data_IF_403275042929
#
_entry.id   IF_403275042929
#
_cell.length_a   1.000
_cell.length_b   1.000
_cell.length_c   1.000
_cell.angle_alpha   90.00
_cell.angle_beta   90.00
_cell.angle_gamma   90.00
#
_symmetry.space_group_name_H-M   'P 1'
#
loop_
_entity.id
_entity.type
_entity.pdbx_description
1 polymer ?
#
# COMPACT_ATOMS: atom_id res chain seq x y z
N UNK A 1 7.85 -9.49 9.14
CA UNK A 1 7.94 -8.87 8.09
C UNK A 1 6.36 -9.37 7.62
N UNK A 2 5.26 -8.27 6.93
CA UNK A 2 4.35 -9.03 6.63
C UNK A 2 4.18 -8.52 5.13
N UNK A 3 3.30 -9.16 4.28
CA UNK A 3 2.71 -8.22 2.94
C UNK A 3 2.21 -7.11 3.32
N UNK A 4 1.46 -6.55 2.33
CA UNK A 4 0.08 -5.24 2.56
C UNK A 4 -0.31 -5.17 1.22
N UNK A 5 -1.38 -5.22 0.98
CA UNK A 5 -2.02 -4.53 -0.24
C UNK A 5 -2.15 -2.95 0.20
N UNK A 6 -1.45 -2.35 -1.15
CA UNK A 6 -2.10 -0.96 -0.91
C UNK A 6 -2.38 -0.34 -2.14
N UNK A 7 -3.53 0.13 -1.64
CA UNK A 7 -4.61 0.62 -2.81
C UNK A 7 -4.47 2.13 -2.81
N UNK A 8 -4.39 2.68 -4.46
CA UNK A 8 -3.70 4.36 -4.58
C UNK A 8 -4.03 4.75 -5.89
N UNK A 9 -4.53 5.99 -5.78
CA UNK A 9 -4.79 6.71 -6.87
C UNK A 9 -3.71 7.27 -7.48
N UNK A 10 -3.53 7.21 -8.56
CA UNK A 10 -3.13 7.57 -9.54
C UNK A 10 -3.72 8.67 -10.74
N UNK A 11 -3.77 10.06 -10.60
CA UNK A 11 -4.83 10.72 -11.12
C UNK A 11 -6.43 10.01 -10.96
N UNK A 12 -7.12 9.64 -12.12
CA UNK A 12 -8.52 9.19 -11.66
C UNK A 12 -8.34 7.52 -12.05
N UNK A 13 -7.42 6.86 -11.49
CA UNK A 13 -7.35 5.24 -11.65
C UNK A 13 -7.09 4.96 -10.39
N UNK A 14 -7.33 4.10 -10.09
CA UNK A 14 -7.54 2.96 -8.79
C UNK A 14 -6.19 2.11 -9.35
N UNK A 15 -4.87 2.11 -8.34
CA UNK A 15 -4.22 1.08 -8.94
C UNK A 15 -3.60 0.31 -7.26
N UNK A 16 -3.22 -1.05 -7.45
CA UNK A 16 -2.81 -1.64 -6.14
C UNK A 16 -1.39 -2.34 -6.54
N UNK A 17 -0.76 -2.29 -5.12
CA UNK A 17 0.84 -2.80 -5.05
C UNK A 17 1.12 -3.80 -3.86
N UNK A 18 1.47 -4.82 -4.14
CA UNK A 18 2.00 -5.54 -2.86
C UNK A 18 3.25 -5.37 -2.08
N UNK A 19 3.47 -4.80 -1.11
CA UNK A 19 4.52 -4.35 -0.32
C UNK A 19 5.00 -5.07 0.78
N UNK A 20 5.83 -5.47 1.26
CA UNK A 20 6.82 -5.97 1.88
C UNK A 20 7.28 -5.13 3.42
N UNK A 21 6.96 -5.08 4.43
CA UNK A 21 7.08 -3.76 5.75
C UNK A 21 7.16 -4.41 6.56
N UNK A 22 7.77 -3.79 7.42
CA UNK A 22 7.22 -4.19 9.28
C UNK A 22 6.25 -4.12 9.87
N UNK A 23 5.63 -3.17 9.57
CA UNK A 23 4.34 -2.69 9.88
C UNK A 23 3.75 -1.60 8.65
N UNK A 24 1.91 -1.51 9.26
CA UNK A 24 1.02 -0.49 8.29
C UNK A 24 2.04 0.82 7.76
N UNK A 25 2.87 1.73 8.79
CA UNK A 25 3.37 2.31 8.84
C UNK A 25 5.01 3.09 7.92
N UNK A 26 5.36 1.40 7.72
CA UNK A 26 6.78 1.07 6.98
C UNK A 26 6.03 1.40 5.61
N UNK A 27 4.79 0.22 5.70
CA UNK A 27 4.14 -0.02 3.86
C UNK A 27 3.50 1.09 3.77
N UNK A 28 3.11 2.17 4.23
CA UNK A 28 2.95 3.32 3.40
C UNK A 28 3.75 4.34 3.41
N UNK A 29 4.90 4.51 4.13
CA UNK A 29 5.72 5.73 3.86
C UNK A 29 6.68 4.49 2.29
N UNK A 30 6.54 3.64 2.21
CA UNK A 30 7.41 3.22 1.08
C UNK A 30 6.41 3.01 -0.14
N UNK A 31 5.18 3.48 0.22
CA UNK A 31 4.52 3.64 -1.38
C UNK A 31 4.70 5.43 -1.38
N UNK A 32 5.41 6.01 -2.48
CA UNK A 32 5.49 7.19 -2.95
C UNK A 32 4.92 7.71 -3.74
N UNK A 33 3.43 7.34 -3.35
CA UNK A 33 2.31 8.09 -4.17
C UNK A 33 1.80 9.46 -3.24
N UNK A 34 0.82 9.61 -3.75
CA UNK A 34 -0.15 11.37 -3.97
C UNK A 34 -1.19 10.95 -2.77
N UNK A 35 -2.02 9.86 -2.97
CA UNK A 35 -3.01 9.31 -2.27
C UNK A 35 -2.96 8.23 -2.23
N UNK A 36 -3.07 7.61 -0.91
CA UNK A 36 -2.96 6.16 -0.45
C UNK A 36 -4.83 5.95 0.04
N UNK A 37 -5.56 5.10 -1.31
CA UNK A 37 -7.18 4.56 -1.12
C UNK A 37 -7.20 3.81 0.19
N UNK A 38 -6.58 2.54 0.91
CA UNK A 38 -6.12 1.87 1.52
C UNK A 38 -5.00 1.21 1.88
N UNK A 39 -4.79 0.51 2.51
CA UNK A 39 -3.41 -0.34 3.21
C UNK A 39 -4.31 -1.73 4.03
N UNK A 40 -4.12 -2.84 3.41
CA UNK A 40 -4.81 -3.83 3.92
C UNK A 40 -3.53 -4.81 4.03
N UNK A 41 -3.52 -5.52 5.50
CA UNK A 41 -2.93 -6.94 6.10
C UNK A 41 -2.66 -7.78 4.72
N UNK A 42 -1.98 -8.13 3.74
CA UNK A 42 -2.32 -9.25 2.95
C UNK A 42 -1.63 -10.12 3.65
N UNK A 43 -2.88 -11.31 4.58
CA UNK A 43 -2.37 -12.39 5.10
C UNK A 43 -2.28 -13.72 3.88
N UNK A 44 -2.41 -13.48 2.83
CA UNK A 44 -1.93 -15.14 2.09
C UNK A 44 -1.16 -15.46 2.65
#
# INVERSE_FOLDING_TARGET
MKLYLVEYTVGSVIRNMIVRAKDHNAAENQVKVSMIARITDDNF
#
